data_IF_263253379638
#
_entry.id   IF_263253379638
#
_cell.length_a   1.000
_cell.length_b   1.000
_cell.length_c   1.000
_cell.angle_alpha   90.00
_cell.angle_beta   90.00
_cell.angle_gamma   90.00
#
_symmetry.space_group_name_H-M   'P 1'
#
loop_
_entity.id
_entity.type
_entity.pdbx_description
1 polymer ?
#
# COMPACT_ATOMS: atom_id res chain seq x y z
N UNK A 1 51.95 -19.98 42.14
CA UNK A 1 52.22 -20.29 40.39
C UNK A 1 50.59 -20.66 40.27
N UNK A 2 50.78 -19.59 39.83
CA UNK A 2 49.91 -19.45 38.57
C UNK A 2 48.41 -19.80 37.75
N UNK A 3 47.53 -20.00 37.32
CA UNK A 3 46.27 -20.67 36.47
C UNK A 3 45.04 -19.77 36.56
N UNK A 4 44.77 -18.94 36.35
CA UNK A 4 44.01 -18.33 34.90
C UNK A 4 42.48 -18.39 34.66
N UNK A 5 41.83 -17.57 34.45
CA UNK A 5 40.44 -17.60 34.48
C UNK A 5 39.65 -18.83 33.37
N UNK A 6 38.25 -19.07 33.66
CA UNK A 6 37.67 -19.92 32.54
C UNK A 6 36.46 -19.40 32.70
N UNK A 7 35.67 -18.61 31.12
CA UNK A 7 35.12 -18.17 31.11
C UNK A 7 33.54 -19.26 31.27
N UNK A 8 32.47 -18.33 32.05
CA UNK A 8 31.07 -19.00 32.07
C UNK A 8 30.31 -18.76 30.87
N UNK A 9 30.40 -19.83 30.05
CA UNK A 9 30.02 -20.35 28.84
C UNK A 9 28.30 -20.53 29.71
N UNK A 10 26.82 -19.32 29.60
CA UNK A 10 26.23 -20.06 29.33
C UNK A 10 25.24 -20.65 27.83
N UNK A 11 25.24 -21.98 27.49
CA UNK A 11 24.67 -22.36 26.37
C UNK A 11 23.16 -23.16 27.20
N UNK A 12 22.08 -22.80 26.87
CA UNK A 12 20.83 -23.60 26.73
C UNK A 12 19.80 -23.17 27.29
N UNK A 13 19.05 -22.17 26.99
CA UNK A 13 18.19 -21.80 27.20
C UNK A 13 17.09 -21.96 25.87
N UNK A 14 16.58 -23.32 25.59
CA UNK A 14 15.79 -23.61 23.99
C UNK A 14 14.81 -22.78 23.93
N UNK A 15 15.13 -21.36 23.02
CA UNK A 15 13.35 -21.42 21.94
C UNK A 15 12.91 -22.44 21.51
N UNK A 16 11.34 -22.92 21.95
CA UNK A 16 10.79 -24.08 21.30
C UNK A 16 10.60 -23.59 19.94
N UNK A 17 11.26 -23.99 18.86
CA UNK A 17 10.99 -23.75 17.69
C UNK A 17 9.67 -24.25 16.99
N UNK A 18 8.94 -23.48 17.20
CA UNK A 18 7.56 -23.52 16.24
C UNK A 18 8.14 -23.59 14.89
N UNK A 19 8.18 -24.88 14.02
CA UNK A 19 8.26 -25.29 12.85
C UNK A 19 7.73 -24.18 11.62
N UNK A 20 8.83 -23.43 11.24
CA UNK A 20 8.31 -23.20 9.59
C UNK A 20 7.47 -21.73 9.74
N UNK A 21 7.16 -21.32 10.71
CA UNK A 21 6.38 -19.81 10.20
C UNK A 21 7.47 -18.42 10.22
N UNK A 22 8.12 -18.35 8.73
CA UNK A 22 8.53 -17.15 8.81
C UNK A 22 7.32 -15.74 9.03
N UNK A 23 7.56 -15.15 10.30
CA UNK A 23 6.97 -13.94 10.55
C UNK A 23 7.94 -12.67 9.94
N UNK A 24 6.89 -12.02 9.63
CA UNK A 24 7.88 -10.99 8.33
C UNK A 24 8.98 -10.44 9.62
N UNK A 25 10.13 -10.56 9.12
CA UNK A 25 11.07 -9.98 10.61
C UNK A 25 11.10 -8.47 9.90
N UNK A 26 10.99 -7.80 11.18
CA UNK A 26 10.62 -5.74 10.92
C UNK A 26 12.38 -5.24 10.41
N UNK A 27 12.57 -4.90 9.58
CA UNK A 27 13.18 -4.14 8.84
C UNK A 27 14.38 -4.76 7.48
N UNK A 28 13.63 -5.71 6.58
CA UNK A 28 14.66 -6.26 5.85
C UNK A 28 13.78 -6.65 4.78
N UNK A 29 12.13 -7.11 5.02
CA UNK A 29 11.14 -7.96 4.34
C UNK A 29 10.69 -7.09 3.35
N UNK A 30 11.31 -6.88 2.35
CA UNK A 30 10.46 -6.47 1.05
C UNK A 30 8.77 -6.39 0.72
N UNK A 31 8.63 -7.97 1.15
CA UNK A 31 7.15 -8.48 1.41
C UNK A 31 6.06 -7.70 1.92
N UNK A 32 5.01 -7.82 1.61
CA UNK A 32 3.85 -6.69 1.61
C UNK A 32 2.93 -7.64 2.40
N UNK A 33 2.92 -8.99 1.61
CA UNK A 33 2.23 -9.83 1.92
C UNK A 33 2.45 -11.55 1.24
N UNK A 34 2.05 -12.65 2.11
CA UNK A 34 2.18 -13.97 1.89
C UNK A 34 0.92 -14.72 2.02
N UNK A 35 0.23 -15.01 0.68
CA UNK A 35 -0.90 -15.80 0.86
C UNK A 35 -0.65 -17.81 1.00
N UNK A 36 -1.36 -18.29 1.41
CA UNK A 36 -1.32 -20.14 1.44
C UNK A 36 -1.95 -20.70 1.02
N UNK A 37 -2.23 -21.71 -0.02
CA UNK A 37 -3.22 -22.43 -0.30
C UNK A 37 -4.17 -23.68 0.45
N UNK A 38 -3.50 -23.50 2.09
CA UNK A 38 -4.02 -24.02 3.49
C UNK A 38 -4.95 -23.19 4.44
N UNK A 39 -5.42 -23.59 5.08
CA UNK A 39 -5.34 -23.03 6.60
C UNK A 39 -4.36 -22.60 7.24
N UNK A 40 -4.37 -21.79 8.13
CA UNK A 40 -3.09 -21.53 9.03
C UNK A 40 -2.14 -21.19 8.88
N UNK A 41 -1.73 -21.10 7.60
CA UNK A 41 -0.55 -20.75 7.18
C UNK A 41 0.76 -21.58 6.36
N UNK A 42 -0.24 -22.28 6.00
CA UNK A 42 0.47 -23.95 5.49
C UNK A 42 0.33 -23.77 3.70
N UNK A 43 0.93 -24.94 3.70
CA UNK A 43 0.99 -25.48 1.89
C UNK A 43 2.27 -24.84 1.47
N UNK A 44 1.81 -24.46 0.02
CA UNK A 44 2.13 -23.56 -1.24
C UNK A 44 1.63 -22.19 -0.36
N UNK A 45 2.79 -21.38 -1.36
CA UNK A 45 2.76 -19.84 -1.00
C UNK A 45 2.63 -18.92 -2.30
N UNK A 46 2.42 -17.93 -2.50
CA UNK A 46 2.75 -16.94 -3.12
C UNK A 46 3.09 -15.27 -2.03
N UNK A 47 4.10 -14.40 -2.65
CA UNK A 47 4.82 -13.48 -1.91
C UNK A 47 3.97 -12.29 -2.49
N UNK A 48 3.54 -11.46 -2.17
CA UNK A 48 3.33 -9.92 -2.68
C UNK A 48 4.09 -9.08 -2.08
N UNK A 49 4.94 -8.73 -3.25
CA UNK A 49 5.48 -7.32 -2.92
C UNK A 49 5.28 -5.85 -2.55
N UNK A 50 5.65 -5.34 -1.99
CA UNK A 50 5.50 -3.56 -1.68
C UNK A 50 5.04 -3.10 -2.99
N UNK A 51 4.25 -2.45 -3.54
CA UNK A 51 3.25 -1.86 -4.75
C UNK A 51 3.55 -2.85 -5.88
N UNK A 52 3.53 -4.13 -5.60
CA UNK A 52 3.57 -5.26 -6.89
C UNK A 52 1.87 -5.44 -6.71
N UNK A 53 1.41 -5.06 -8.31
CA UNK A 53 0.09 -6.11 -8.98
C UNK A 53 0.45 -7.07 -9.48
N UNK A 54 0.27 -8.10 -8.70
CA UNK A 54 0.16 -9.49 -9.57
C UNK A 54 -1.68 -9.97 -10.32
N UNK A 55 -1.37 -9.90 -11.83
CA UNK A 55 -2.51 -10.17 -12.77
C UNK A 55 -2.65 -11.43 -12.77
N UNK A 56 -1.46 -12.38 -12.27
CA UNK A 56 -1.82 -13.59 -12.33
C UNK A 56 -0.98 -14.48 -10.98
N UNK A 57 -1.60 -15.49 -10.33
CA UNK A 57 -1.08 -15.68 -9.59
C UNK A 57 -0.38 -17.19 -9.67
N UNK A 58 -0.14 -17.98 -11.16
CA UNK A 58 0.23 -18.37 -11.51
C UNK A 58 -0.41 -20.09 -10.42
N UNK A 59 0.17 -21.01 -10.46
CA UNK A 59 -0.23 -22.42 -9.46
C UNK A 59 -1.24 -21.57 -8.36
N UNK A 60 -1.04 -20.52 -8.36
CA UNK A 60 -1.88 -20.35 -7.16
C UNK A 60 -3.36 -19.65 -6.95
N UNK A 61 -3.82 -19.38 -8.24
CA UNK A 61 -4.63 -19.13 -9.00
C UNK A 61 -6.15 -19.42 -8.20
N UNK A 62 -7.02 -19.36 -7.71
CA UNK A 62 -8.23 -19.65 -7.25
C UNK A 62 -7.78 -20.78 -6.54
N UNK A 63 -6.69 -20.42 -5.64
CA UNK A 63 -6.28 -21.35 -4.07
C UNK A 63 -6.35 -21.03 -3.20
N UNK A 64 -5.58 -19.50 -2.90
CA UNK A 64 -5.40 -19.03 -1.27
C UNK A 64 -6.46 -18.93 -0.48
N UNK A 65 -6.37 -19.42 0.98
CA UNK A 65 -6.98 -20.16 2.15
C UNK A 65 -6.58 -19.25 3.21
N UNK A 66 -5.55 -18.38 3.35
CA UNK A 66 -4.63 -18.35 4.25
C UNK A 66 -4.03 -17.01 3.98
N UNK A 67 -3.71 -16.43 4.85
CA UNK A 67 -2.91 -14.62 4.46
C UNK A 67 -2.42 -13.74 5.26
N UNK A 68 -1.02 -13.38 5.26
CA UNK A 68 -0.21 -12.89 6.39
C UNK A 68 0.17 -11.38 6.07
N UNK A 69 -0.33 -10.16 6.76
CA UNK A 69 -0.10 -9.13 5.74
C UNK A 69 0.77 -8.59 6.82
N UNK A 70 1.93 -7.95 6.17
CA UNK A 70 2.83 -6.75 7.06
C UNK A 70 2.07 -5.71 7.84
N UNK A 71 2.33 -5.71 9.42
CA UNK A 71 2.24 -4.51 9.87
C UNK A 71 2.06 -3.02 9.29
N UNK A 72 1.03 -2.46 8.79
CA UNK A 72 0.77 -1.02 8.48
C UNK A 72 0.10 -1.11 6.32
N UNK A 73 0.18 -2.25 5.87
CA UNK A 73 -0.29 -3.37 4.72
C UNK A 73 -1.07 -3.25 4.58
N UNK A 74 -2.35 -2.88 3.32
CA UNK A 74 -3.26 -3.67 2.40
C UNK A 74 -3.15 -4.25 1.36
N UNK A 75 -3.75 -5.31 1.43
CA UNK A 75 -3.89 -6.64 0.72
C UNK A 75 -4.81 -6.13 -0.09
N UNK A 76 -5.23 -5.91 -1.47
CA UNK A 76 -6.31 -5.80 -2.28
C UNK A 76 -6.61 -7.35 -3.34
N UNK A 77 -7.08 -7.75 -3.38
CA UNK A 77 -7.43 -8.89 -3.90
C UNK A 77 -8.59 -8.63 -5.01
N UNK A 78 -7.92 -9.60 -6.03
CA UNK A 78 -9.60 -9.41 -6.88
C UNK A 78 -9.61 -10.98 -7.21
N UNK A 79 -10.65 -11.31 -7.62
CA UNK A 79 -11.56 -12.67 -8.83
C UNK A 79 -11.40 -12.71 -9.92
N UNK A 80 -11.29 -13.39 -11.17
CA UNK A 80 -11.70 -13.76 -12.01
C UNK A 80 -12.75 -12.99 -12.55
N UNK A 81 -13.67 -12.38 -12.16
CA UNK A 81 -14.57 -11.28 -12.41
C UNK A 81 -14.48 -10.17 -12.38
N UNK A 82 -13.52 -9.68 -11.91
CA UNK A 82 -13.18 -8.07 -11.33
C UNK A 82 -13.81 -7.95 -9.65
N UNK A 83 -14.19 -8.50 -9.41
CA UNK A 83 -14.47 -8.44 -8.33
C UNK A 83 -13.39 -8.35 -6.65
N UNK A 84 -13.05 -7.30 -6.32
CA UNK A 84 -12.12 -6.89 -5.04
C UNK A 84 -12.41 -7.22 -4.03
N UNK A 85 -11.58 -7.22 -3.39
CA UNK A 85 -11.63 -7.34 -1.59
C UNK A 85 -10.51 -6.81 -0.97
N UNK A 86 -10.54 -5.94 -0.10
CA UNK A 86 -9.75 -5.45 0.81
C UNK A 86 -9.30 -6.13 2.07
N UNK A 87 -7.93 -6.58 2.59
CA UNK A 87 -7.77 -6.93 3.33
C UNK A 87 -6.91 -6.50 4.25
N UNK A 88 -7.00 -5.81 5.62
CA UNK A 88 -6.09 -4.90 6.56
C UNK A 88 -5.48 -5.41 6.98
N UNK A 89 -5.24 -6.81 7.70
CA UNK A 89 -4.67 -8.22 8.64
C UNK A 89 -4.73 -9.32 8.18
N UNK A 90 -3.80 -10.13 8.63
CA UNK A 90 -3.68 -11.49 8.52
C UNK A 90 -4.57 -11.87 8.99
N UNK A 91 -5.07 -13.36 8.10
CA UNK A 91 -6.29 -14.17 8.60
C UNK A 91 -5.96 -15.46 8.39
N UNK A 92 -5.95 -16.27 9.25
CA UNK A 92 -5.94 -17.48 8.84
C UNK A 92 -6.71 -18.37 7.81
N UNK A 93 -7.72 -17.67 7.70
CA UNK A 93 -9.13 -18.13 6.51
C UNK A 93 -9.70 -16.86 6.37
N UNK A 94 -9.93 -16.96 4.69
CA UNK A 94 -10.08 -16.16 3.53
C UNK A 94 -11.52 -16.18 3.78
N UNK A 95 -12.75 -16.56 4.59
CA UNK A 95 -13.93 -16.72 4.84
C UNK A 95 -14.85 -16.03 3.72
N UNK A 96 -15.05 -16.92 2.59
CA UNK A 96 -16.33 -16.47 1.35
C UNK A 96 -15.08 -15.97 0.12
N UNK A 97 -14.52 -15.76 0.21
CA UNK A 97 -13.08 -15.33 -1.10
C UNK A 97 -12.11 -16.35 -1.04
N UNK A 98 -11.82 -17.79 -0.10
CA UNK A 98 -11.36 -18.89 -0.34
C UNK A 98 -11.64 -19.60 -1.59
N UNK A 99 -10.66 -19.73 -2.31
CA UNK A 99 -10.50 -20.48 -3.98
C UNK A 99 -11.22 -19.71 -4.50
N UNK A 100 -11.12 -17.94 -4.57
CA UNK A 100 -11.49 -17.09 -5.88
C UNK A 100 -10.92 -16.32 -6.41
N UNK A 101 -9.47 -15.98 -5.31
CA UNK A 101 -8.68 -14.67 -6.02
C UNK A 101 -7.53 -15.49 -7.04
N UNK A 102 -7.40 -14.46 -7.87
CA UNK A 102 -6.72 -14.46 -8.97
C UNK A 102 -5.83 -13.48 -9.42
N UNK A 103 -6.01 -12.46 -8.07
CA UNK A 103 -4.94 -11.15 -8.53
C UNK A 103 -4.67 -10.85 -7.36
N UNK A 104 -3.81 -9.86 -7.20
CA UNK A 104 -3.25 -9.48 -5.71
C UNK A 104 -2.25 -8.21 -5.66
N UNK A 105 -2.53 -7.02 -5.29
CA UNK A 105 -2.35 -6.51 -5.56
C UNK A 105 -2.03 -5.88 -3.50
N UNK A 106 -0.91 -5.21 -3.03
CA UNK A 106 0.01 -5.13 -2.34
C UNK A 106 0.48 -3.95 -1.89
N UNK A 107 -0.33 -3.10 -0.84
CA UNK A 107 0.59 -1.72 -0.58
C UNK A 107 0.79 -1.44 1.16
N UNK A 108 1.67 -0.53 1.30
CA UNK A 108 2.10 -0.15 2.05
C UNK A 108 2.29 1.31 3.02
N UNK A 109 2.21 1.52 4.46
CA UNK A 109 2.57 2.81 4.85
C UNK A 109 1.84 4.03 3.88
N UNK A 110 1.04 3.93 3.25
CA UNK A 110 -0.32 5.04 3.11
C UNK A 110 0.40 6.26 2.25
N UNK A 111 0.53 7.19 2.16
CA UNK A 111 0.59 8.21 1.19
C UNK A 111 2.48 8.48 1.64
N UNK A 112 2.65 8.26 3.30
CA UNK A 112 3.71 8.37 3.51
C UNK A 112 4.95 7.07 3.10
N UNK A 113 4.55 6.55 2.52
CA UNK A 113 5.88 5.13 1.75
C UNK A 113 6.60 5.81 1.54
N UNK A 114 7.52 5.34 0.94
CA UNK A 114 8.84 5.63 0.08
C UNK A 114 8.63 5.41 -1.31
N UNK A 115 7.83 4.04 -1.56
CA UNK A 115 7.56 4.23 -2.90
C UNK A 115 6.16 5.21 -3.10
N UNK A 116 5.15 5.21 -1.78
CA UNK A 116 4.53 6.60 -3.05
C UNK A 116 4.98 7.91 -3.20
N UNK A 117 6.32 8.40 -3.08
CA UNK A 117 7.04 9.49 -2.92
C UNK A 117 8.04 9.30 -4.59
N UNK A 118 8.73 7.97 -4.09
CA UNK A 118 9.54 7.14 -5.49
C UNK A 118 9.20 7.63 -6.95
N UNK A 119 10.32 7.97 -7.18
CA UNK A 119 10.19 8.55 -9.01
C UNK A 119 9.05 9.58 -9.28
N UNK A 120 8.48 10.83 -7.87
CA UNK A 120 7.22 11.34 -7.79
C UNK A 120 7.74 12.79 -9.09
N UNK A 121 7.17 13.45 -10.00
CA UNK A 121 7.38 14.38 -11.11
C UNK A 121 7.51 15.59 -10.11
N UNK A 122 5.77 16.14 -9.61
CA UNK A 122 5.50 16.88 -9.11
C UNK A 122 4.23 16.38 -7.61
N UNK A 123 3.21 16.05 -8.36
CA UNK A 123 2.53 15.03 -7.09
C UNK A 123 1.43 14.27 -7.79
N UNK A 124 0.92 13.61 -6.66
CA UNK A 124 0.32 11.90 -7.61
C UNK A 124 -0.94 11.99 -6.72
N UNK A 125 -2.00 12.09 -7.51
CA UNK A 125 -3.40 12.26 -6.61
C UNK A 125 -4.31 11.21 -6.95
N UNK A 126 -5.12 10.73 -6.33
CA UNK A 126 -5.56 8.83 -6.07
C UNK A 126 -6.77 9.03 -5.66
N UNK A 127 -7.76 7.73 -6.51
CA UNK A 127 -9.12 7.79 -6.54
C UNK A 127 -9.72 7.58 -5.01
N UNK A 128 -8.82 6.82 -4.20
CA UNK A 128 -9.34 5.75 -2.85
C UNK A 128 -8.03 6.80 -1.28
N UNK A 129 -8.47 6.14 -0.44
CA UNK A 129 -7.69 6.80 0.71
C UNK A 129 -6.59 6.09 0.72
N UNK A 130 -5.65 6.52 1.38
CA UNK A 130 -4.25 6.06 1.51
C UNK A 130 -3.49 6.11 0.34
N UNK A 131 -3.00 6.77 -0.46
CA UNK A 131 -2.34 6.91 -1.64
C UNK A 131 -2.73 5.14 -2.55
N UNK A 132 -3.98 4.79 -2.40
CA UNK A 132 -3.94 3.18 -2.97
C UNK A 132 -4.20 3.50 -4.35
N UNK A 133 -3.63 2.94 -4.79
CA UNK A 133 -4.00 2.62 -6.55
C UNK A 133 -3.97 0.86 -7.09
N UNK A 134 -4.33 0.04 -6.25
CA UNK A 134 -4.68 -1.26 -5.61
C UNK A 134 -6.35 -0.69 -5.78
N UNK A 135 -6.78 -0.10 -5.80
CA UNK A 135 -8.61 0.12 -5.46
C UNK A 135 -8.86 1.01 -6.21
N UNK A 136 -8.18 1.48 -6.99
CA UNK A 136 -8.47 2.96 -7.95
C UNK A 136 -7.61 3.47 -8.83
N UNK A 137 -7.98 4.25 -9.42
CA UNK A 137 -7.13 4.77 -10.37
C UNK A 137 -6.68 6.35 -9.69
N UNK A 138 -4.99 6.24 -10.39
CA UNK A 138 -4.07 7.56 -10.06
C UNK A 138 -3.67 8.37 -11.04
N UNK A 139 -3.48 9.50 -10.70
CA UNK A 139 -3.16 10.41 -11.32
C UNK A 139 -1.64 11.26 -11.02
N UNK A 140 -0.85 11.22 -12.05
CA UNK A 140 0.41 11.60 -11.88
C UNK A 140 0.49 13.27 -12.29
N UNK A 141 1.39 14.20 -11.95
CA UNK A 141 1.00 15.69 -12.38
C UNK A 141 2.59 15.95 -11.99
N UNK A 142 3.15 16.76 -13.22
CA UNK A 142 4.66 16.93 -13.54
C UNK A 142 4.35 18.39 -12.72
N UNK A 143 6.16 19.11 -12.72
CA UNK A 143 6.66 20.30 -12.37
C UNK A 143 5.74 21.32 -13.37
N UNK A 144 4.93 22.40 -12.77
CA UNK A 144 4.74 23.53 -14.03
C UNK A 144 3.32 22.93 -14.35
N UNK A 145 3.00 21.87 -14.11
CA UNK A 145 1.68 21.72 -14.60
C UNK A 145 0.47 21.91 -14.17
N UNK A 146 -0.03 22.94 -15.13
CA UNK A 146 -1.50 23.34 -14.47
C UNK A 146 -2.84 23.15 -16.01
N UNK A 147 -3.55 22.04 -14.52
CA UNK A 147 -5.03 21.18 -15.15
C UNK A 147 -6.16 22.04 -15.14
N UNK A 148 -6.75 22.63 -15.88
CA UNK A 148 -8.18 23.36 -15.72
C UNK A 148 -9.00 22.80 -15.69
N UNK A 149 -8.92 21.58 -15.86
CA UNK A 149 -10.59 20.84 -15.86
C UNK A 149 -9.79 19.24 -15.70
N UNK A 150 -10.32 18.30 -14.68
CA UNK A 150 -9.57 17.28 -14.43
C UNK A 150 -10.71 15.81 -14.66
N UNK A 151 -11.42 16.22 -16.14
CA UNK A 151 -11.86 15.33 -16.57
C UNK A 151 -12.51 14.15 -15.60
N UNK A 152 -12.89 12.96 -16.39
CA UNK A 152 -13.29 11.71 -15.65
C UNK A 152 -12.86 11.75 -13.56
N UNK A 153 -11.43 12.39 -13.82
CA UNK A 153 -11.26 12.19 -11.93
C UNK A 153 -11.49 13.75 -11.46
N UNK A 154 -12.76 14.61 -11.86
CA UNK A 154 -13.42 15.60 -11.53
C UNK A 154 -14.38 15.13 -10.25
N UNK A 155 -14.20 15.70 -8.94
CA UNK A 155 -14.67 15.54 -7.84
C UNK A 155 -14.31 13.56 -7.48
N UNK A 156 -13.37 13.30 -7.62
CA UNK A 156 -13.06 11.55 -7.03
C UNK A 156 -11.99 11.20 -6.33
N UNK A 157 -10.99 12.89 -6.17
CA UNK A 157 -9.46 12.16 -5.52
C UNK A 157 -9.99 12.36 -4.21
N UNK A 158 -9.89 11.36 -3.32
CA UNK A 158 -9.66 11.21 -2.08
C UNK A 158 -8.40 10.86 -1.13
N UNK A 159 -7.27 11.10 -2.03
CA UNK A 159 -6.13 11.05 -1.24
C UNK A 159 -4.67 11.48 -2.13
N UNK A 160 -3.59 12.11 -1.47
CA UNK A 160 -2.72 12.92 -2.87
C UNK A 160 -0.95 12.66 -1.76
N UNK A 161 -0.10 12.75 -2.36
CA UNK A 161 1.02 12.67 -2.17
C UNK A 161 1.52 14.32 -3.62
N UNK A 162 2.32 14.47 -2.37
CA UNK A 162 3.20 16.01 -3.29
C UNK A 162 4.88 15.49 -2.78
N UNK A 163 5.75 15.40 -3.68
CA UNK A 163 6.88 15.36 -3.74
C UNK A 163 7.55 16.76 -3.04
N UNK A 164 8.53 16.22 -1.73
CA UNK A 164 9.02 17.17 -0.62
C UNK A 164 9.90 18.26 -1.92
N UNK A 165 9.50 19.83 -1.46
CA UNK A 165 9.83 21.07 -1.81
C UNK A 165 9.05 21.33 -2.81
N UNK A 166 7.93 20.50 -3.23
CA UNK A 166 7.02 21.21 -4.27
C UNK A 166 5.74 21.26 -3.43
N UNK A 167 4.55 22.42 -3.95
CA UNK A 167 3.59 22.06 -3.42
C UNK A 167 2.70 22.09 -4.90
N UNK A 168 1.25 21.45 -4.49
CA UNK A 168 -0.05 21.55 -5.40
C UNK A 168 -1.02 22.45 -4.34
N UNK A 169 -1.49 23.12 -5.62
CA UNK A 169 -2.68 23.97 -5.24
C UNK A 169 -3.66 23.19 -5.98
N UNK A 170 -4.90 23.11 -4.90
CA UNK A 170 -6.12 22.58 -5.89
C UNK A 170 -7.22 23.02 -5.37
N UNK A 171 -8.21 23.38 -6.16
CA UNK A 171 -9.47 24.19 -6.70
C UNK A 171 -10.36 23.69 -6.58
N UNK A 172 -11.58 23.71 -5.94
CA UNK A 172 -13.13 23.50 -6.00
C UNK A 172 -14.02 23.24 -7.29
N UNK A 173 -13.28 24.45 -8.01
CA UNK A 173 -13.81 25.04 -9.17
C UNK A 173 -12.78 24.46 -10.61
N UNK A 174 -13.53 24.24 -11.65
CA UNK A 174 -12.85 24.36 -12.73
C UNK A 174 -12.01 25.66 -13.04
N UNK A 175 -11.12 25.82 -14.63
CA UNK A 175 -10.56 26.80 -14.65
C UNK A 175 -9.57 27.35 -13.20
N UNK A 176 -9.47 26.99 -12.64
CA UNK A 176 -8.85 27.50 -11.27
C UNK A 176 -9.60 28.45 -10.51
N UNK A 177 -11.09 28.30 -9.91
CA UNK A 177 -12.07 28.82 -9.45
C UNK A 177 -12.38 28.44 -8.35
N UNK A 178 -13.59 28.78 -7.57
CA UNK A 178 -13.69 28.51 -6.21
C UNK A 178 -12.35 28.67 -4.85
N UNK A 179 -13.35 27.99 -4.10
CA UNK A 179 -12.08 27.39 -3.00
C UNK A 179 -10.88 27.37 -3.73
N UNK A 180 -10.27 26.89 -2.86
CA UNK A 180 -8.83 26.65 -3.04
C UNK A 180 -7.86 26.36 -1.64
N UNK A 181 -6.98 25.10 -1.60
CA UNK A 181 -5.56 24.60 -0.80
C UNK A 181 -4.50 24.30 -1.80
N UNK A 182 -3.91 24.40 -0.47
CA UNK A 182 -2.77 23.72 -0.77
C UNK A 182 -1.85 22.80 -0.36
N UNK A 183 -1.67 21.72 -0.91
CA UNK A 183 -0.71 20.73 -0.48
C UNK A 183 1.22 21.13 0.11
N UNK A 184 1.75 20.26 0.47
CA UNK A 184 2.74 20.22 0.67
C UNK A 184 3.79 18.61 1.14
N UNK A 185 2.97 17.34 0.94
CA UNK A 185 3.13 16.06 1.71
C UNK A 185 1.88 15.19 1.50
N UNK A 186 2.01 14.15 1.69
CA UNK A 186 1.31 12.60 1.61
C UNK A 186 0.11 13.16 2.31
N UNK A 187 -1.29 13.30 2.02
CA UNK A 187 -2.39 13.33 3.00
C UNK A 187 -3.15 11.73 2.48
N UNK A 188 -3.33 10.92 3.57
CA UNK A 188 -3.71 9.33 3.72
C UNK A 188 -5.82 9.94 3.11
N UNK A 189 -6.10 10.78 3.52
CA UNK A 189 -7.58 11.16 3.57
C UNK A 189 -7.95 12.33 3.53
N UNK A 190 -8.32 12.93 2.72
CA UNK A 190 -8.63 14.70 2.32
C UNK A 190 -10.56 14.91 2.85
N UNK A 191 -10.98 13.77 3.19
CA UNK A 191 -11.84 14.17 4.17
C UNK A 191 -11.71 14.64 5.62
N UNK A 192 -10.25 14.34 6.29
CA UNK A 192 -9.50 15.45 7.47
C UNK A 192 -9.55 16.53 7.10
N UNK A 193 -9.54 17.18 5.89
CA UNK A 193 -9.10 18.76 5.38
C UNK A 193 -10.17 19.30 4.91
N UNK A 194 -11.51 18.25 4.66
CA UNK A 194 -12.52 18.83 4.43
C UNK A 194 -12.37 18.87 2.61
N UNK A 195 -11.72 18.27 2.23
CA UNK A 195 -11.58 18.17 0.56
C UNK A 195 -11.76 17.08 -0.47
N UNK A 196 -12.15 16.01 0.26
CA UNK A 196 -12.73 14.72 -0.69
C UNK A 196 -13.38 15.09 -1.28
N UNK A 197 -13.63 14.40 -2.90
CA UNK A 197 -13.75 13.97 -3.94
C UNK A 197 -14.67 15.63 -4.39
N UNK A 198 -13.68 16.68 -4.06
CA UNK A 198 -13.98 18.11 -4.49
C UNK A 198 -12.99 19.00 -5.40
N UNK A 199 -11.77 17.87 -5.79
CA UNK A 199 -11.16 18.97 -6.56
C UNK A 199 -11.33 18.92 -8.23
N UNK A 200 -11.62 20.00 -8.42
CA UNK A 200 -11.71 19.90 -9.95
C UNK A 200 -10.85 20.44 -10.67
N UNK A 201 -10.05 21.13 -10.29
CA UNK A 201 -8.75 21.88 -11.15
C UNK A 201 -7.49 21.87 -10.15
N UNK A 202 -6.40 21.83 -10.71
CA UNK A 202 -5.11 21.79 -9.95
C UNK A 202 -3.90 22.64 -10.69
N UNK A 203 -2.39 22.66 -9.61
CA UNK A 203 -1.20 23.70 -10.83
C UNK A 203 0.26 22.51 -9.35
N UNK A 204 0.96 22.71 -10.12
CA UNK A 204 1.67 21.62 -8.81
C UNK A 204 3.35 22.71 -9.58
N UNK A 205 3.60 23.17 -8.17
CA UNK A 205 4.61 23.81 -8.36
C UNK A 205 6.08 23.45 -7.62
N UNK A 206 7.19 22.92 -7.99
CA UNK A 206 8.55 22.96 -7.62
C UNK A 206 9.74 23.65 -7.44
N UNK A 207 10.05 23.99 -5.86
CA UNK A 207 11.12 24.93 -5.65
C UNK A 207 12.35 24.53 -6.26
#
# INVERSE_FOLDING_TARGET
MWGKSFLLLFISGGVVGILGQQFFTPGNDIRCARMWDQLGFEGNNVDCDQNERKTNLGGMDCKAESVIIRNGCTLTVYDKTGCKRTIERSSSCLWGWNRRIAAACCECDGCQGEVAVRDLSCARLYQNLKCSSCSGFRLEINPLDAVPHLQIFNNEISSLVVKPGCSLSVWEGQNFTGNMEIFTGGVDSLMTQGWNDRVSSLKCNCQ
#
